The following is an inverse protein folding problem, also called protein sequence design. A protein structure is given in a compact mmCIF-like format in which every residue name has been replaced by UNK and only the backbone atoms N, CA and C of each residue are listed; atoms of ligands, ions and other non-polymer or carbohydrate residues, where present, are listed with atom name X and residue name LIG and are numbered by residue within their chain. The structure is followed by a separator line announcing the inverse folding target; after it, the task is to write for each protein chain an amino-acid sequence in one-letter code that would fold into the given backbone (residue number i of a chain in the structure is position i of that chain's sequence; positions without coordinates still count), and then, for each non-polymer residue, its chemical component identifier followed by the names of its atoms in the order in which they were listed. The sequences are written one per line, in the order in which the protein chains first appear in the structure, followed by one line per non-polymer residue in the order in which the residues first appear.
data_IF_508783538592
#
_entry.id   IF_508783538592
#
_cell.length_a   1.000
_cell.length_b   1.000
_cell.length_c   1.000
_cell.angle_alpha   90.00
_cell.angle_beta   90.00
_cell.angle_gamma   90.00
#
_symmetry.space_group_name_H-M   'P 1'
#
loop_
_entity.id
_entity.type
_entity.pdbx_description
1 polymer ?
#
# COMPACT_ATOMS: atom_id res chain seq x y z
N UNK A 1 39.85 38.71 2.65
CA UNK A 1 39.03 37.87 1.72
C UNK A 1 38.03 38.84 1.78
N UNK A 2 37.34 38.87 -0.12
CA UNK A 2 36.62 40.17 0.03
C UNK A 2 35.31 39.83 0.22
N UNK A 3 34.24 41.24 0.83
CA UNK A 3 33.43 40.69 1.13
C UNK A 3 32.17 40.33 0.50
N UNK A 4 32.66 40.26 -0.99
CA UNK A 4 31.27 39.89 -2.22
C UNK A 4 31.51 38.30 -1.78
N UNK A 5 33.13 37.90 -1.67
CA UNK A 5 33.26 36.17 -1.30
C UNK A 5 32.49 35.78 0.17
N UNK A 6 32.59 36.77 1.04
CA UNK A 6 31.84 36.44 2.38
C UNK A 6 30.23 35.98 2.00
N UNK A 7 29.49 37.09 1.00
CA UNK A 7 28.11 37.57 0.70
C UNK A 7 27.82 36.35 0.22
N UNK A 8 28.72 35.60 -0.82
CA UNK A 8 28.64 34.26 -1.88
C UNK A 8 28.23 33.26 -0.74
N UNK A 9 28.98 32.85 0.02
CA UNK A 9 29.82 31.98 1.12
C UNK A 9 28.25 31.83 2.12
N UNK A 10 27.62 33.43 2.65
CA UNK A 10 26.65 33.39 3.50
C UNK A 10 24.99 32.89 2.64
N UNK A 11 25.08 33.23 1.13
CA UNK A 11 24.16 32.93 0.73
C UNK A 11 23.46 31.68 0.02
N UNK A 12 25.20 31.24 -0.31
CA UNK A 12 24.83 29.54 -0.31
C UNK A 12 25.05 28.91 0.72
N UNK A 13 25.12 29.20 2.39
CA UNK A 13 25.03 28.44 3.25
C UNK A 13 23.31 28.71 3.76
N UNK A 14 22.92 29.72 3.16
CA UNK A 14 21.23 30.34 3.22
C UNK A 14 20.42 28.88 2.74
N UNK A 15 20.48 29.18 1.20
CA UNK A 15 20.06 28.10 0.38
C UNK A 15 20.51 27.10 0.59
N UNK A 16 21.45 26.24 1.29
CA UNK A 16 21.85 25.16 1.46
C UNK A 16 20.65 24.48 2.94
N UNK A 17 21.10 25.66 3.63
CA UNK A 17 20.23 25.54 4.91
C UNK A 17 18.59 25.22 4.74
N UNK A 18 18.09 26.87 3.81
CA UNK A 18 16.90 26.59 3.44
C UNK A 18 16.44 24.82 2.41
N UNK A 19 17.21 24.26 2.10
CA UNK A 19 16.87 23.34 1.22
C UNK A 19 17.09 22.23 2.28
N UNK A 20 17.58 21.99 3.38
CA UNK A 20 17.83 21.30 4.52
C UNK A 20 16.61 21.13 5.32
N UNK A 21 16.28 22.53 5.69
CA UNK A 21 15.02 22.53 6.32
C UNK A 21 14.13 22.42 5.44
N UNK A 22 13.85 22.31 4.08
CA UNK A 22 12.34 21.96 3.60
C UNK A 22 13.01 20.28 3.08
N UNK A 23 14.10 19.73 3.47
CA UNK A 23 14.04 18.41 3.58
C UNK A 23 12.72 17.69 4.08
N UNK A 24 12.28 15.95 3.78
CA UNK A 24 11.00 15.70 3.95
C UNK A 24 12.09 15.21 5.67
N UNK A 25 13.37 15.02 5.32
CA UNK A 25 14.02 14.34 6.87
C UNK A 25 14.06 15.05 7.98
N UNK A 26 14.15 16.86 8.10
CA UNK A 26 13.76 17.78 8.66
C UNK A 26 12.23 17.50 8.95
N UNK A 27 11.64 17.43 8.32
CA UNK A 27 9.76 17.62 8.35
C UNK A 27 9.37 16.43 9.20
N UNK A 28 9.58 15.49 8.63
CA UNK A 28 9.59 13.88 9.40
C UNK A 28 9.86 14.20 10.84
N UNK A 29 11.18 14.95 11.07
CA UNK A 29 11.40 14.74 12.36
C UNK A 29 10.36 15.37 13.79
N UNK A 30 10.18 16.66 13.27
CA UNK A 30 8.49 16.91 13.96
C UNK A 30 7.34 16.35 13.70
N UNK A 31 7.26 15.92 12.54
CA UNK A 31 5.81 14.70 12.35
C UNK A 31 5.87 13.44 13.29
N UNK A 32 7.43 12.62 13.72
CA UNK A 32 7.43 11.98 14.82
C UNK A 32 7.55 12.35 15.91
N UNK A 33 7.50 13.73 16.73
CA UNK A 33 6.78 13.47 18.02
C UNK A 33 5.59 13.30 18.14
N UNK A 34 4.49 13.39 17.51
CA UNK A 34 3.25 13.23 17.22
C UNK A 34 3.08 12.22 17.36
N UNK A 35 1.33 12.23 17.92
CA UNK A 35 0.99 10.69 17.87
C UNK A 35 1.02 10.31 16.27
N UNK A 36 1.05 9.12 15.49
CA UNK A 36 1.15 8.65 14.74
C UNK A 36 -0.48 8.76 13.37
N UNK A 37 -1.18 8.45 14.34
CA UNK A 37 -2.69 8.55 13.15
C UNK A 37 -2.79 10.04 13.95
N UNK A 38 -2.77 10.88 14.85
CA UNK A 38 -3.18 11.73 14.84
C UNK A 38 -2.52 13.05 13.24
N UNK A 39 -1.19 12.90 13.52
CA UNK A 39 -0.59 13.41 12.34
C UNK A 39 -0.58 13.27 10.93
N UNK A 40 -1.01 11.67 10.58
CA UNK A 40 -2.01 11.38 9.45
C UNK A 40 -2.80 12.08 9.34
N UNK A 41 -3.58 12.27 9.81
CA UNK A 41 -4.93 12.80 9.78
C UNK A 41 -4.88 14.17 9.20
N UNK A 42 -4.09 15.07 10.27
CA UNK A 42 -3.54 16.62 10.21
C UNK A 42 -2.92 16.88 9.04
N UNK A 43 -1.82 15.44 8.42
CA UNK A 43 -1.14 15.75 6.79
C UNK A 43 -2.29 15.73 6.05
N UNK A 44 -2.73 14.70 6.05
CA UNK A 44 -4.36 14.72 5.29
C UNK A 44 -5.16 16.01 4.70
N UNK A 45 -5.14 16.73 5.96
CA UNK A 45 -5.82 17.76 5.69
C UNK A 45 -5.28 18.76 5.07
N UNK A 46 -3.68 18.93 5.30
CA UNK A 46 -2.82 19.59 4.57
C UNK A 46 -2.34 19.12 3.03
N UNK A 47 -2.60 17.59 2.75
CA UNK A 47 -1.87 17.48 1.37
C UNK A 47 -3.97 17.82 0.77
N UNK A 48 -4.71 17.49 1.26
CA UNK A 48 -6.15 18.17 0.25
C UNK A 48 -6.09 19.85 -0.08
N UNK A 49 -5.65 20.84 1.14
CA UNK A 49 -5.30 21.85 0.67
C UNK A 49 -4.53 22.34 -0.16
N UNK A 50 -3.17 21.58 -0.33
CA UNK A 50 -2.42 21.32 -1.18
C UNK A 50 -2.76 21.15 -2.72
N UNK A 51 -3.66 19.65 -3.05
CA UNK A 51 -4.01 19.48 -3.77
C UNK A 51 -4.91 19.95 -4.31
N UNK A 52 -5.70 21.38 -3.93
CA UNK A 52 -7.27 22.01 -4.22
C UNK A 52 -6.13 23.17 -5.10
N UNK A 53 -5.22 23.66 -5.16
CA UNK A 53 -4.49 24.75 -5.84
C UNK A 53 -3.71 24.02 -6.96
N UNK A 54 -4.01 24.34 -7.93
CA UNK A 54 -3.63 23.76 -9.42
C UNK A 54 -2.20 23.95 -9.56
N UNK A 55 -2.32 25.63 -9.58
CA UNK A 55 -0.69 25.80 -9.76
C UNK A 55 0.28 24.66 -8.55
N UNK A 56 0.12 24.49 -7.72
CA UNK A 56 0.77 23.67 -6.64
C UNK A 56 1.18 22.02 -7.11
N UNK A 57 -0.24 21.51 -7.50
CA UNK A 57 -0.28 20.37 -8.24
C UNK A 57 0.88 20.37 -9.63
N UNK A 58 1.09 21.00 -10.63
CA UNK A 58 2.03 21.09 -11.55
C UNK A 58 3.63 21.41 -11.10
N UNK A 59 3.41 22.14 -10.21
CA UNK A 59 4.89 22.31 -9.51
C UNK A 59 5.70 21.50 -9.17
N UNK A 60 5.04 20.46 -8.18
CA UNK A 60 5.24 19.29 -7.31
C UNK A 60 5.63 18.33 -8.73
N UNK A 61 4.18 18.06 -9.64
CA UNK A 61 4.52 17.09 -10.51
C UNK A 61 5.83 16.91 -11.06
N UNK A 62 6.84 18.37 -11.15
CA UNK A 62 7.65 18.23 -12.33
C UNK A 62 9.08 18.32 -11.28
N UNK A 63 8.86 17.97 -9.85
CA UNK A 63 9.78 17.48 -9.00
C UNK A 63 9.65 15.93 -8.68
N UNK A 64 8.66 15.27 -8.54
CA UNK A 64 8.64 14.12 -8.12
C UNK A 64 8.30 12.77 -9.37
N UNK A 65 7.66 13.45 -10.54
CA UNK A 65 7.59 12.54 -11.34
C UNK A 65 8.65 12.57 -12.54
N UNK A 66 8.92 11.05 -13.15
CA UNK A 66 9.63 10.65 -13.30
C UNK A 66 8.99 9.80 -14.94
N UNK A 67 9.38 10.62 -16.27
CA UNK A 67 8.75 10.16 -17.46
C UNK A 67 9.69 9.62 -18.09
N UNK A 68 9.22 7.96 -18.29
CA UNK A 68 10.04 6.78 -19.53
C UNK A 68 9.54 5.96 -19.74
N UNK A 69 9.57 5.83 -21.25
CA UNK A 69 8.48 4.90 -21.50
C UNK A 69 9.08 3.21 -21.13
N UNK A 70 10.84 3.47 -20.22
CA UNK A 70 11.26 1.67 -19.45
C UNK A 70 10.07 1.68 -19.01
N UNK A 71 9.46 2.74 -17.99
CA UNK A 71 8.71 2.30 -17.02
C UNK A 71 7.32 1.89 -17.20
N UNK A 72 6.90 1.89 -18.07
CA UNK A 72 5.56 1.36 -18.50
C UNK A 72 5.36 0.18 -18.44
N UNK A 73 4.08 -0.40 -17.72
CA UNK A 73 3.99 -1.58 -17.85
C UNK A 73 2.78 -2.19 -18.06
N UNK A 74 2.03 -3.24 -18.64
CA UNK A 74 1.23 -4.12 -19.03
C UNK A 74 1.24 -5.02 -17.91
N UNK A 75 0.32 -4.85 -16.99
CA UNK A 75 -0.05 -5.93 -16.26
C UNK A 75 -1.62 -6.02 -16.00
N UNK A 76 -2.08 -7.79 -15.98
CA UNK A 76 -3.70 -8.19 -16.39
C UNK A 76 -4.65 -7.63 -16.38
N UNK A 77 -3.44 -6.78 -18.08
CA UNK A 77 -5.20 -5.95 -18.68
C UNK A 77 -4.59 -4.48 -18.82
N UNK A 78 -3.91 -4.02 -17.59
CA UNK A 78 -3.94 -2.26 -17.39
C UNK A 78 -2.37 -1.96 -17.52
N UNK A 79 -2.79 -0.95 -18.07
CA UNK A 79 -1.31 -0.15 -18.32
C UNK A 79 -0.92 0.87 -17.32
N UNK A 80 -0.15 0.47 -16.49
CA UNK A 80 0.40 1.32 -15.41
C UNK A 80 2.02 2.28 -16.21
N UNK A 81 1.85 3.51 -16.17
CA UNK A 81 2.75 4.67 -16.15
C UNK A 81 4.23 4.32 -15.43
N UNK A 82 4.31 3.27 -14.28
CA UNK A 82 5.49 3.00 -13.71
C UNK A 82 4.91 1.95 -12.42
N UNK A 83 6.14 0.93 -12.44
CA UNK A 83 5.54 -0.38 -11.80
C UNK A 83 5.06 0.25 -9.68
N UNK A 84 5.90 1.59 -9.22
CA UNK A 84 5.55 2.34 -8.07
C UNK A 84 4.22 2.41 -7.60
N UNK A 85 3.40 1.43 -6.78
CA UNK A 85 2.28 2.04 -6.34
C UNK A 85 1.86 2.17 -4.38
N UNK A 86 0.90 2.88 -4.02
CA UNK A 86 0.81 3.12 -3.02
C UNK A 86 0.14 2.31 -2.21
N UNK A 87 0.39 1.50 -1.09
CA UNK A 87 -0.51 0.35 -0.45
C UNK A 87 -1.86 0.54 0.22
N UNK A 88 -2.60 -0.50 0.19
CA UNK A 88 -3.76 -0.05 0.70
C UNK A 88 -4.00 0.44 2.56
N UNK A 89 -3.75 0.44 3.04
CA UNK A 89 -3.88 1.14 4.51
C UNK A 89 -3.86 2.86 4.23
N UNK A 90 -3.09 3.69 3.49
CA UNK A 90 -2.53 4.84 3.40
C UNK A 90 -3.95 5.67 3.48
N UNK A 91 -4.53 5.50 1.87
CA UNK A 91 -5.79 6.20 1.59
C UNK A 91 -7.07 4.99 1.47
N UNK A 92 -7.52 5.22 3.19
CA UNK A 92 -8.28 4.11 3.11
C UNK A 92 -9.83 4.38 2.66
N UNK A 93 -10.00 5.96 2.71
CA UNK A 93 -11.84 6.29 2.52
C UNK A 93 -11.36 6.99 1.37
N UNK A 94 -10.72 6.93 0.57
CA UNK A 94 -10.03 7.56 -1.00
C UNK A 94 -10.12 9.01 -0.49
N UNK A 95 -9.56 9.78 0.74
CA UNK A 95 -9.49 10.93 0.53
C UNK A 95 -9.09 11.75 -0.05
N UNK A 96 -7.67 11.75 -0.84
CA UNK A 96 -6.49 12.37 -1.24
C UNK A 96 -6.20 11.49 -2.84
N UNK A 97 -6.52 10.02 -2.92
CA UNK A 97 -6.15 9.45 -3.82
C UNK A 97 -5.74 10.49 -5.35
N UNK A 98 -6.87 10.69 -5.67
CA UNK A 98 -6.77 12.01 -7.09
C UNK A 98 -6.05 12.90 -6.91
N UNK A 99 -4.78 13.14 -6.33
CA UNK A 99 -3.52 13.85 -6.08
C UNK A 99 -2.31 13.24 -5.50
N UNK A 100 -2.04 12.09 -5.41
CA UNK A 100 -1.31 10.65 -5.10
C UNK A 100 -0.51 10.78 -6.56
N UNK A 101 -1.23 10.60 -8.02
CA UNK A 101 -0.19 11.09 -8.96
C UNK A 101 1.03 11.70 -8.88
N UNK A 102 0.89 13.36 -8.01
CA UNK A 102 1.31 14.42 -7.93
C UNK A 102 2.98 13.65 -7.41
N UNK A 103 3.14 12.59 -6.53
CA UNK A 103 4.19 11.92 -6.17
C UNK A 103 4.58 11.16 -6.64
N UNK A 104 4.38 11.03 -8.24
CA UNK A 104 5.02 9.94 -9.03
C UNK A 104 4.53 8.56 -8.69
N UNK A 105 3.38 7.97 -7.98
CA UNK A 105 3.09 6.85 -8.15
C UNK A 105 2.35 6.90 -9.37
N UNK A 106 2.43 5.06 -9.86
CA UNK A 106 2.02 4.81 -10.78
C UNK A 106 0.43 4.14 -10.87
N UNK A 107 0.50 3.86 -9.72
CA UNK A 107 -1.33 3.49 -9.18
C UNK A 107 -1.17 3.45 -7.62
N UNK A 108 -2.87 3.43 -7.00
CA UNK A 108 -2.98 3.44 -5.56
C UNK A 108 -3.73 2.30 -5.58
N UNK A 109 -4.10 1.77 -4.05
CA UNK A 109 -4.96 1.15 -3.45
C UNK A 109 -5.56 1.54 -2.43
N UNK A 110 -6.81 1.62 -2.53
CA UNK A 110 -8.02 2.61 -1.58
C UNK A 110 -7.97 1.56 -0.47
N UNK A 111 -8.63 1.79 0.66
CA UNK A 111 -9.35 0.91 1.55
C UNK A 111 -8.41 0.21 2.67
N UNK A 112 -8.62 -1.43 3.51
CA UNK A 112 -9.83 -1.82 3.05
C UNK A 112 -11.15 -1.13 3.38
N UNK A 113 -11.71 -1.14 1.92
CA UNK A 113 -13.46 -0.87 2.41
C UNK A 113 -14.14 -2.10 2.65
N UNK A 114 -14.97 -1.97 4.15
CA UNK A 114 -16.33 -2.90 4.41
C UNK A 114 -17.15 -2.09 4.09
N UNK A 115 -18.50 -2.69 3.62
CA UNK A 115 -20.25 -2.29 3.69
C UNK A 115 -20.12 -0.92 4.35
N UNK A 116 -20.42 -1.49 5.57
CA UNK A 116 -20.86 -0.14 6.74
C UNK A 116 -19.00 0.07 7.42
N UNK A 117 -19.40 1.35 7.49
CA UNK A 117 -18.56 2.80 8.50
C UNK A 117 -18.52 1.59 9.34
N UNK A 118 -17.02 1.53 10.18
CA UNK A 118 -16.67 0.95 11.39
C UNK A 118 -15.96 1.99 11.99
N UNK A 119 -15.55 2.19 13.20
CA UNK A 119 -14.19 2.70 13.63
C UNK A 119 -13.13 2.08 13.73
N UNK A 120 -13.01 0.40 14.24
CA UNK A 120 -11.60 -0.42 13.99
C UNK A 120 -11.36 -0.70 15.69
N UNK A 121 -10.11 -1.03 15.85
CA UNK A 121 -10.00 -1.39 17.28
C UNK A 121 -9.83 -0.23 18.27
N UNK A 122 -9.49 0.34 19.37
CA UNK A 122 -9.44 0.89 20.53
C UNK A 122 -8.12 1.48 20.05
N UNK A 123 -7.98 3.02 20.60
CA UNK A 123 -6.69 3.60 20.42
C UNK A 123 -6.13 3.65 22.07
N UNK A 124 -4.90 3.57 21.78
CA UNK A 124 -3.56 3.82 20.63
C UNK A 124 -3.61 2.48 19.91
N UNK A 125 -3.30 2.42 18.51
CA UNK A 125 -3.27 1.54 17.75
C UNK A 125 -2.65 1.79 16.50
N UNK A 126 -1.81 2.78 16.46
CA UNK A 126 -0.50 2.91 15.21
C UNK A 126 0.99 3.19 16.00
N UNK A 127 1.72 2.51 15.93
CA UNK A 127 3.08 1.96 16.86
C UNK A 127 4.25 2.86 15.61
N UNK A 128 4.99 3.51 15.94
CA UNK A 128 6.53 3.83 15.29
C UNK A 128 7.38 3.09 16.00
N UNK A 129 8.14 1.96 15.38
CA UNK A 129 9.06 1.51 15.68
C UNK A 129 10.51 2.25 15.33
N UNK A 130 10.99 3.27 15.35
CA UNK A 130 12.08 4.29 14.96
C UNK A 130 13.26 3.67 14.50
N UNK A 131 13.56 2.85 15.33
CA UNK A 131 15.12 1.93 15.47
C UNK A 131 14.82 1.14 14.06
N UNK A 132 14.22 0.54 14.13
CA UNK A 132 13.62 -0.47 12.78
C UNK A 132 13.00 0.16 11.51
N UNK A 133 12.77 1.35 11.47
CA UNK A 133 12.39 1.75 10.43
C UNK A 133 10.61 0.83 10.36
N UNK A 134 10.24 0.69 11.25
CA UNK A 134 8.76 -0.15 11.24
C UNK A 134 7.66 0.33 11.90
N UNK A 135 6.42 -0.11 11.92
CA UNK A 135 5.37 0.63 12.11
C UNK A 135 4.48 -0.69 12.93
N UNK A 136 3.89 -0.79 13.76
CA UNK A 136 3.11 -1.98 14.79
C UNK A 136 1.81 -1.14 14.08
N UNK A 137 0.91 -1.45 13.77
CA UNK A 137 -0.07 -1.28 13.69
C UNK A 137 -1.75 -1.95 14.07
N UNK A 138 -2.64 -1.71 14.69
CA UNK A 138 -4.02 -2.49 14.67
C UNK A 138 -5.30 -2.14 14.84
N UNK A 139 -5.00 -1.14 13.62
CA UNK A 139 -6.14 -0.61 13.48
C UNK A 139 -7.53 -1.27 13.11
N UNK A 140 -8.02 -2.61 12.42
CA UNK A 140 -8.88 -3.35 12.82
C UNK A 140 -9.71 -3.03 12.01
N UNK A 141 -9.49 -2.25 9.96
CA UNK A 141 -10.72 -1.84 9.39
C UNK A 141 -11.31 -0.78 9.46
N UNK A 142 -10.98 0.22 10.45
CA UNK A 142 -11.75 1.56 10.21
C UNK A 142 -11.55 2.42 8.88
N UNK A 143 -12.94 2.53 8.18
CA UNK A 143 -13.37 2.80 7.29
C UNK A 143 -14.16 3.71 7.28
N UNK A 144 -15.07 4.78 6.37
CA UNK A 144 -16.31 5.26 6.03
C UNK A 144 -17.31 4.60 5.85
N UNK A 145 -17.07 3.22 5.17
CA UNK A 145 -17.60 2.47 4.71
C UNK A 145 -17.98 2.74 2.96
N UNK A 146 -18.23 1.33 2.26
CA UNK A 146 -18.18 1.92 0.71
C UNK A 146 -19.07 2.80 0.23
N UNK A 147 -20.04 3.58 0.57
CA UNK A 147 -21.07 4.24 0.41
C UNK A 147 -19.90 5.69 0.51
N UNK A 148 -19.41 6.01 0.93
CA UNK A 148 -18.37 7.74 1.48
C UNK A 148 -17.09 7.22 0.88
N UNK A 149 -16.68 5.98 0.46
CA UNK A 149 -15.55 6.17 -0.19
C UNK A 149 -16.22 5.99 -2.10
N UNK A 150 -17.11 5.53 -2.54
CA UNK A 150 -18.09 6.15 -4.04
C UNK A 150 -18.30 7.42 -3.89
N UNK A 151 -19.05 8.06 -2.89
CA UNK A 151 -18.90 9.52 -3.37
C UNK A 151 -17.73 10.23 -3.59
N UNK A 152 -16.54 10.15 -3.22
CA UNK A 152 -15.35 10.60 -2.86
C UNK A 152 -14.45 10.44 -4.50
N UNK A 153 -14.82 8.85 -5.16
CA UNK A 153 -13.90 8.14 -5.94
C UNK A 153 -15.32 8.98 -7.32
N UNK A 154 -16.57 9.13 -7.12
CA UNK A 154 -17.07 9.98 -8.50
C UNK A 154 -16.42 11.41 -8.63
N UNK A 155 -15.88 11.80 -7.90
CA UNK A 155 -15.02 13.27 -8.15
C UNK A 155 -13.76 13.14 -8.80
N UNK A 156 -13.42 11.85 -9.00
CA UNK A 156 -12.10 11.61 -10.16
C UNK A 156 -11.50 12.73 -11.01
N UNK A 157 -10.43 13.11 -10.98
CA UNK A 157 -10.37 13.81 -12.16
C UNK A 157 -9.05 13.35 -12.87
N UNK A 158 -8.11 12.74 -11.87
CA UNK A 158 -6.78 12.06 -12.22
C UNK A 158 -6.85 10.84 -13.17
N UNK A 159 -5.79 10.46 -14.12
CA UNK A 159 -6.07 9.34 -14.90
C UNK A 159 -4.93 7.81 -13.82
N UNK A 160 -4.47 8.13 -12.76
CA UNK A 160 -4.14 7.26 -11.85
C UNK A 160 -4.92 6.06 -11.40
N UNK A 161 -4.27 4.72 -11.79
CA UNK A 161 -4.81 3.30 -11.47
C UNK A 161 -5.37 3.67 -9.98
N UNK A 162 -6.92 3.19 -10.22
CA UNK A 162 -7.09 2.72 -8.24
C UNK A 162 -7.49 1.22 -8.35
N UNK A 163 -6.75 0.79 -7.49
CA UNK A 163 -7.15 -1.32 -6.51
C UNK A 163 -7.96 -0.46 -5.66
N UNK A 164 -9.20 -1.52 -5.62
CA UNK A 164 -9.90 -1.54 -4.47
C UNK A 164 -9.95 -2.21 -3.36
N UNK A 165 -9.37 -2.16 -2.46
CA UNK A 165 -9.42 -3.09 -1.59
C UNK A 165 -10.22 -3.31 -0.60
N UNK A 166 -10.53 -4.42 -0.85
CA UNK A 166 -12.12 -5.07 -0.18
C UNK A 166 -12.00 -5.72 0.57
N UNK A 167 -12.79 -5.95 2.25
CA UNK A 167 -12.68 -6.76 3.01
C UNK A 167 -14.43 -6.77 3.97
N UNK A 168 -14.42 -7.56 4.52
CA UNK A 168 -15.49 -7.73 5.49
C UNK A 168 -15.42 -6.74 7.06
N UNK A 169 -16.57 -6.27 7.56
CA UNK A 169 -17.24 -5.50 8.60
C UNK A 169 -16.41 -6.59 9.70
N UNK A 170 -15.90 -6.42 10.74
CA UNK A 170 -15.53 -6.75 11.72
C UNK A 170 -16.85 -7.66 12.58
N UNK A 171 -17.63 -6.91 12.85
CA UNK A 171 -19.05 -8.03 13.06
C UNK A 171 -19.75 -8.74 12.49
N UNK A 172 -19.30 -8.99 11.10
CA UNK A 172 -20.09 -9.84 10.52
C UNK A 172 -18.99 -10.91 10.52
N UNK A 173 -19.57 -11.99 10.95
CA UNK A 173 -19.39 -13.47 11.10
C UNK A 173 -18.54 -14.46 9.86
N UNK A 174 -17.73 -14.94 9.62
CA UNK A 174 -17.46 -15.53 9.00
C UNK A 174 -18.15 -16.24 7.77
N UNK A 175 -19.29 -16.89 7.73
CA UNK A 175 -20.19 -17.83 7.21
C UNK A 175 -20.99 -16.61 6.51
N UNK A 176 -21.15 -15.82 6.90
CA UNK A 176 -21.64 -14.53 5.96
C UNK A 176 -20.64 -13.13 5.41
N UNK A 177 -19.49 -14.08 5.55
CA UNK A 177 -18.06 -12.87 4.98
C UNK A 177 -18.51 -12.45 3.49
N UNK A 178 -18.86 -13.61 2.53
CA UNK A 178 -19.08 -13.58 0.98
C UNK A 178 -20.04 -12.36 0.86
N UNK A 179 -20.90 -11.68 1.64
CA UNK A 179 -21.83 -10.82 1.68
C UNK A 179 -21.07 -10.07 1.81
N UNK A 180 -20.41 -9.48 2.48
CA UNK A 180 -19.94 -8.17 2.14
C UNK A 180 -18.71 -7.77 1.28
N UNK A 181 -18.51 -8.91 1.15
CA UNK A 181 -17.30 -8.89 -0.41
C UNK A 181 -18.13 -8.13 -1.22
N UNK A 182 -19.38 -9.10 -1.66
CA UNK A 182 -19.85 -9.17 -2.70
C UNK A 182 -20.63 -7.21 -2.77
N UNK A 183 -21.32 -6.96 -1.70
CA UNK A 183 -20.97 -5.52 -1.48
C UNK A 183 -20.31 -4.67 -1.81
N UNK A 184 -19.54 -4.66 -1.38
CA UNK A 184 -18.02 -3.82 -1.51
C UNK A 184 -17.74 -3.70 -3.35
N UNK A 185 -17.81 -5.11 -3.84
CA UNK A 185 -17.79 -5.52 -5.02
C UNK A 185 -18.17 -4.54 -6.12
N UNK A 186 -19.57 -5.12 -5.90
CA UNK A 186 -21.03 -3.98 -6.74
C UNK A 186 -20.81 -2.71 -6.32
N UNK A 187 -20.51 -2.17 -5.36
CA UNK A 187 -20.93 -0.55 -5.08
C UNK A 187 -19.27 -0.06 -6.14
N UNK A 188 -18.08 -0.45 -5.58
CA UNK A 188 -17.21 -0.06 -6.33
C UNK A 188 -16.52 -0.46 -7.80
N UNK A 189 -17.65 -1.07 -8.41
CA UNK A 189 -16.99 -1.83 -9.53
C UNK A 189 -16.79 -0.56 -10.85
N UNK A 190 -17.77 0.24 -10.79
CA UNK A 190 -17.82 0.79 -11.85
C UNK A 190 -16.61 2.53 -11.08
N UNK A 191 -15.70 2.69 -10.35
CA UNK A 191 -15.07 3.35 -9.96
C UNK A 191 -13.39 3.18 -9.64
N UNK A 192 -13.10 1.70 -9.14
CA UNK A 192 -11.95 1.33 -9.23
C UNK A 192 -11.53 0.23 -10.95
N UNK A 193 -10.00 0.37 -10.99
CA UNK A 193 -9.77 -0.06 -11.89
C UNK A 193 -9.07 -1.31 -11.70
N UNK A 194 -8.97 -2.46 -10.34
CA UNK A 194 -8.69 -3.55 -9.86
C UNK A 194 -9.31 -3.95 -8.90
N UNK A 195 -9.82 -4.76 -8.51
CA UNK A 195 -9.74 -5.58 -7.02
C UNK A 195 -8.56 -5.75 -6.11
N UNK A 196 -8.85 -5.86 -4.78
CA UNK A 196 -7.98 -6.94 -3.95
C UNK A 196 -8.66 -7.37 -2.67
N UNK A 197 -8.80 -8.70 -2.89
CA UNK A 197 -9.44 -9.54 -1.66
C UNK A 197 -8.39 -9.09 -0.73
N UNK A 198 -8.99 -8.87 0.57
CA UNK A 198 -8.00 -8.95 1.61
C UNK A 198 -9.08 -9.44 3.09
N UNK A 199 -8.38 -11.32 3.42
CA UNK A 199 -8.54 -11.88 4.26
C UNK A 199 -7.53 -12.08 5.17
N UNK A 200 -6.24 -11.27 5.02
CA UNK A 200 -5.22 -11.42 5.81
C UNK A 200 -4.40 -10.51 6.44
N UNK A 201 -5.53 -9.73 6.97
CA UNK A 201 -5.32 -9.02 8.39
C UNK A 201 -5.00 -9.66 9.75
N UNK A 202 -4.28 -9.29 10.21
CA UNK A 202 -4.10 -10.23 11.28
C UNK A 202 -4.69 -9.12 12.32
N UNK A 203 -5.38 -8.16 12.32
CA UNK A 203 -5.91 -6.77 13.31
C UNK A 203 -7.71 -6.93 13.53
N UNK A 204 -8.27 -7.99 12.55
CA UNK A 204 -9.77 -8.57 12.70
C UNK A 204 -10.02 -10.14 12.84
N UNK A 205 -10.55 -10.06 14.27
CA UNK A 205 -10.79 -11.21 14.76
C UNK A 205 -11.26 -12.86 13.53
N UNK A 206 -10.62 -13.74 13.71
CA UNK A 206 -11.20 -14.93 12.51
C UNK A 206 -10.96 -14.54 11.61
N UNK A 207 -10.44 -13.37 11.02
CA UNK A 207 -10.14 -12.89 8.91
C UNK A 207 -9.36 -13.76 8.44
N UNK A 208 -8.22 -14.03 8.87
CA UNK A 208 -7.32 -15.00 8.72
C UNK A 208 -7.56 -16.68 8.51
N UNK A 209 -8.73 -16.90 9.27
CA UNK A 209 -9.23 -18.27 8.91
C UNK A 209 -9.77 -18.41 7.24
N UNK A 210 -10.40 -17.12 7.19
CA UNK A 210 -10.57 -17.21 5.14
C UNK A 210 -9.81 -17.32 4.43
N UNK A 211 -8.46 -17.62 4.96
CA UNK A 211 -7.27 -17.96 3.95
C UNK A 211 -7.10 -19.73 3.87
N UNK A 212 -8.08 -20.01 4.65
CA UNK A 212 -8.19 -21.73 4.63
C UNK A 212 -8.76 -22.08 3.38
N UNK A 213 -8.02 -23.45 2.55
CA UNK A 213 -8.63 -23.11 1.19
C UNK A 213 -9.71 -23.60 0.57
N UNK A 214 -10.55 -23.79 1.68
CA UNK A 214 -11.63 -24.52 0.81
C UNK A 214 -13.19 -23.10 1.20
N UNK A 215 -12.88 -22.18 2.21
CA UNK A 215 -13.71 -20.88 2.41
C UNK A 215 -13.13 -19.71 1.46
N UNK A 216 -12.03 -19.95 1.25
CA UNK A 216 -11.29 -18.60 0.27
C UNK A 216 -11.65 -19.43 -1.28
N UNK A 217 -11.52 -20.45 -1.66
CA UNK A 217 -11.43 -21.19 -2.97
C UNK A 217 -13.32 -20.25 -3.04
N UNK A 218 -14.18 -20.56 -2.14
CA UNK A 218 -15.52 -20.45 -2.53
C UNK A 218 -15.97 -18.78 -2.15
N UNK A 219 -15.26 -17.63 -1.45
CA UNK A 219 -15.78 -16.21 -1.74
C UNK A 219 -14.64 -15.88 -3.21
N UNK A 220 -13.73 -16.19 -3.47
CA UNK A 220 -13.31 -15.66 -4.65
C UNK A 220 -13.61 -16.49 -6.22
N UNK A 221 -14.28 -17.74 -5.95
CA UNK A 221 -14.98 -18.12 -7.17
C UNK A 221 -16.97 -17.25 -7.41
N UNK A 222 -17.20 -17.23 -6.28
CA UNK A 222 -18.57 -16.16 -6.21
C UNK A 222 -17.79 -14.89 -6.52
N UNK A 223 -17.20 -14.59 -6.45
CA UNK A 223 -16.92 -13.19 -6.36
C UNK A 223 -16.31 -12.97 -8.58
N UNK A 224 -15.61 -13.96 -8.64
CA UNK A 224 -15.24 -13.95 -10.48
C UNK A 224 -16.67 -14.61 -11.12
N UNK A 225 -17.96 -15.48 -10.53
CA UNK A 225 -19.07 -15.09 -11.24
C UNK A 225 -19.01 -13.70 -11.29
N UNK A 226 -19.75 -13.00 -10.20
CA UNK A 226 -19.99 -11.78 -10.44
C UNK A 226 -19.80 -11.13 -11.32
N UNK A 227 -18.26 -11.23 -11.68
CA UNK A 227 -17.10 -9.98 -12.35
C UNK A 227 -17.71 -10.68 -13.17
N UNK A 228 -17.67 -11.97 -14.29
CA UNK A 228 -17.69 -12.21 -15.42
C UNK A 228 -19.65 -12.18 -16.27
N UNK A 229 -20.36 -11.80 -15.59
CA UNK A 229 -21.72 -11.40 -15.72
C UNK A 229 -21.59 -9.59 -15.89
N UNK A 230 -20.23 -9.02 -15.59
CA UNK A 230 -20.30 -7.66 -15.64
C UNK A 230 -19.86 -7.64 -17.46
N UNK A 231 -20.42 -6.03 -17.99
CA UNK A 231 -19.99 -6.14 -19.59
C UNK A 231 -18.16 -5.99 -20.14
N UNK A 232 -17.34 -5.40 -18.67
CA UNK A 232 -16.40 -5.43 -18.72
C UNK A 232 -15.51 -5.92 -17.52
N UNK A 233 -15.66 -7.31 -17.16
CA UNK A 233 -14.73 -7.60 -16.09
C UNK A 233 -13.52 -7.06 -15.46
N UNK A 234 -13.36 -7.21 -14.46
CA UNK A 234 -11.76 -6.37 -13.99
C UNK A 234 -11.05 -7.27 -13.16
N UNK A 235 -10.13 -7.19 -13.23
CA UNK A 235 -9.10 -7.74 -12.39
C UNK A 235 -9.78 -8.03 -10.87
N UNK A 236 -9.36 -9.17 -10.33
CA UNK A 236 -9.16 -9.82 -9.17
C UNK A 236 -7.97 -10.07 -8.30
N UNK A 237 -7.34 -9.61 -7.67
CA UNK A 237 -6.14 -10.20 -6.68
C UNK A 237 -6.30 -10.03 -5.06
N UNK A 238 -5.76 -10.91 -4.61
CA UNK A 238 -5.74 -11.88 -3.21
C UNK A 238 -4.86 -11.22 -2.79
N UNK A 239 -4.89 -10.67 -1.91
CA UNK A 239 -3.97 -10.03 -0.91
C UNK A 239 -3.66 -11.22 0.70
N UNK A 240 -2.25 -11.64 0.43
CA UNK A 240 -1.71 -12.92 1.46
C UNK A 240 -1.30 -12.46 2.59
N UNK A 241 -1.04 -13.43 3.65
CA UNK A 241 -0.10 -13.12 4.83
C UNK A 241 1.42 -13.41 4.76
N UNK A 242 2.44 -12.73 5.12
CA UNK A 242 4.02 -12.89 4.61
C UNK A 242 4.15 -14.05 5.97
N UNK A 243 3.43 -14.84 6.71
CA UNK A 243 3.06 -15.55 7.96
C UNK A 243 2.83 -16.99 7.51
N UNK A 244 2.55 -17.11 6.45
CA UNK A 244 2.42 -18.64 5.63
C UNK A 244 3.45 -19.78 5.39
N UNK A 245 3.27 -20.80 5.81
CA UNK A 245 4.52 -21.98 5.06
C UNK A 245 4.25 -22.08 3.98
N UNK A 246 4.72 -23.00 3.43
CA UNK A 246 5.20 -23.15 1.99
C UNK A 246 3.79 -24.05 1.71
N UNK A 247 3.65 -25.02 2.40
CA UNK A 247 2.45 -25.68 2.05
C UNK A 247 1.13 -24.85 1.74
N UNK A 248 0.75 -23.90 2.73
CA UNK A 248 -0.18 -22.91 2.47
C UNK A 248 -0.16 -21.93 1.20
N UNK A 249 1.45 -21.64 0.89
CA UNK A 249 1.33 -21.02 -0.43
C UNK A 249 1.48 -21.46 -1.51
N UNK A 250 1.84 -23.09 -1.63
CA UNK A 250 1.15 -24.25 -2.75
C UNK A 250 -0.40 -24.35 -2.65
N UNK A 251 -0.98 -23.86 -2.03
CA UNK A 251 -2.78 -23.50 -1.63
C UNK A 251 -2.78 -22.36 -2.08
N UNK A 252 -2.36 -21.80 -2.13
CA UNK A 252 -2.93 -20.47 -3.01
C UNK A 252 -2.83 -20.52 -3.94
N UNK A 253 -1.33 -21.18 -4.79
CA UNK A 253 -1.61 -21.22 -6.12
C UNK A 253 -2.08 -21.97 -6.76
N UNK A 254 -2.71 -23.15 -6.12
CA UNK A 254 -3.77 -24.08 -6.26
C UNK A 254 -5.30 -23.02 -6.60
N UNK A 255 -5.56 -22.30 -5.28
CA UNK A 255 -6.76 -21.67 -5.82
C UNK A 255 -7.30 -20.23 -6.56
N UNK A 256 -5.53 -19.84 -7.06
CA UNK A 256 -5.66 -18.90 -7.96
C UNK A 256 -5.99 -19.65 -9.46
N UNK A 257 -5.42 -20.70 -9.65
CA UNK A 257 -5.44 -21.27 -10.80
C UNK A 257 -6.88 -22.23 -10.88
N UNK A 258 -7.65 -22.48 -9.54
CA UNK A 258 -9.28 -23.25 -9.63
C UNK A 258 -10.03 -21.98 -9.49
N UNK A 259 -9.59 -20.81 -9.77
CA UNK A 259 -10.34 -19.54 -9.50
C UNK A 259 -10.47 -18.61 -10.78
N UNK A 260 -9.04 -18.89 -11.47
CA UNK A 260 -9.08 -17.78 -12.52
C UNK A 260 -8.54 -16.06 -12.31
N UNK A 261 -7.75 -16.05 -10.85
CA UNK A 261 -7.72 -14.54 -10.54
C UNK A 261 -6.59 -14.33 -11.39
N UNK A 262 -6.56 -12.94 -11.57
CA UNK A 262 -5.27 -12.75 -12.36
C UNK A 262 -3.84 -12.35 -11.23
N UNK A 263 -3.89 -12.17 -9.98
CA UNK A 263 -2.82 -12.52 -8.92
C UNK A 263 -2.87 -12.37 -7.64
N UNK A 264 -1.88 -12.00 -7.37
CA UNK A 264 -1.63 -11.92 -5.72
C UNK A 264 -0.91 -10.70 -5.20
N UNK A 265 -1.35 -9.60 -4.27
CA UNK A 265 -0.28 -9.13 -2.97
C UNK A 265 -0.32 -9.31 -2.40
N UNK A 266 1.59 -9.74 -1.90
CA UNK A 266 2.58 -10.14 -1.45
C UNK A 266 3.51 -9.24 -0.90
N UNK A 267 3.38 -8.87 0.67
CA UNK A 267 2.44 -9.30 1.09
C UNK A 267 1.69 -8.37 2.09
N UNK A 268 0.97 -8.56 3.33
CA UNK A 268 0.65 -7.94 4.34
C UNK A 268 1.12 -7.78 5.18
N UNK A 269 1.38 -7.13 6.79
CA UNK A 269 1.98 -6.98 7.24
C UNK A 269 1.82 -8.29 8.29
N UNK A 270 2.93 -9.04 9.26
CA UNK A 270 3.72 -9.85 9.97
C UNK A 270 3.32 -9.96 11.46
N UNK A 271 2.93 -10.92 12.32
CA UNK A 271 3.04 -11.42 13.37
C UNK A 271 4.28 -11.45 13.91
N UNK A 272 5.19 -11.83 13.08
CA UNK A 272 6.49 -12.01 13.79
C UNK A 272 7.29 -10.46 14.18
N UNK A 273 7.75 -10.98 15.48
CA UNK A 273 9.03 -9.77 15.65
C UNK A 273 10.36 -10.07 16.04
N UNK A 274 10.60 -11.09 15.71
CA UNK A 274 12.10 -11.47 15.42
C UNK A 274 13.34 -10.17 15.03
N UNK A 275 14.65 -10.51 15.56
CA UNK A 275 15.28 -9.60 15.03
C UNK A 275 15.14 -7.68 15.33
N UNK A 276 14.08 -7.38 15.76
CA UNK A 276 13.81 -6.02 16.27
C UNK A 276 15.02 -5.14 17.08
N UNK A 277 15.36 -4.20 16.67
CA UNK A 277 16.46 -3.39 17.54
C UNK A 277 16.12 -2.60 18.78
N UNK A 278 14.42 -2.33 18.54
CA UNK A 278 13.26 -2.02 19.40
C UNK A 278 13.41 -3.18 20.53
N UNK A 279 13.31 -3.12 22.23
CA UNK A 279 13.48 -3.07 23.20
C UNK A 279 12.33 -4.68 23.12
N UNK A 280 12.50 -5.77 23.59
CA UNK A 280 11.67 -6.63 23.54
C UNK A 280 10.29 -6.23 24.69
N UNK A 281 10.55 -5.66 25.49
CA UNK A 281 9.80 -4.70 26.80
C UNK A 281 8.72 -4.15 26.56
N UNK A 282 9.41 -3.05 25.17
CA UNK A 282 8.82 -1.99 24.62
C UNK A 282 7.83 -2.49 23.85
N UNK A 283 8.43 -3.72 23.15
CA UNK A 283 7.41 -4.62 22.13
C UNK A 283 6.45 -5.82 22.55
N UNK A 284 6.37 -5.82 23.73
CA UNK A 284 5.67 -6.56 24.38
C UNK A 284 4.50 -5.73 25.13
N UNK A 285 5.04 -3.91 25.76
CA UNK A 285 3.94 -3.17 26.07
C UNK A 285 3.08 -2.59 24.60
N UNK A 286 3.63 -2.78 23.72
CA UNK A 286 3.02 -2.69 22.66
C UNK A 286 2.21 -3.59 22.16
N UNK A 287 2.16 -4.63 22.21
CA UNK A 287 1.36 -5.82 22.24
C UNK A 287 1.03 -6.78 21.02
N UNK A 288 -0.17 -6.47 20.67
CA UNK A 288 -0.70 -7.28 19.42
C UNK A 288 -0.31 -6.55 18.13
N UNK A 289 -0.48 -6.54 17.11
CA UNK A 289 -0.66 -5.90 16.05
C UNK A 289 0.09 -6.35 14.57
N UNK A 290 0.24 -6.02 13.33
CA UNK A 290 0.59 -6.44 12.13
C UNK A 290 1.78 -5.39 12.21
N UNK A 291 3.22 -5.99 11.69
CA UNK A 291 4.37 -5.32 11.77
C UNK A 291 4.72 -4.93 10.25
N UNK A 292 5.30 -3.78 9.64
CA UNK A 292 5.55 -3.57 8.29
C UNK A 292 6.54 -2.46 8.33
N UNK A 293 6.96 -2.78 7.09
CA UNK A 293 8.81 -1.85 7.38
C UNK A 293 10.30 -2.75 7.08
N UNK A 294 10.93 -2.19 7.56
CA UNK A 294 11.98 -3.00 7.17
C UNK A 294 12.33 -4.41 7.80
N UNK A 295 11.58 -4.71 8.50
CA UNK A 295 11.51 -6.47 9.30
C UNK A 295 11.32 -7.03 8.68
N UNK A 296 10.69 -6.30 7.74
CA UNK A 296 9.58 -7.56 6.61
C UNK A 296 9.85 -7.75 5.47
N UNK A 297 10.95 -7.05 5.27
CA UNK A 297 11.91 -7.07 3.32
C UNK A 297 12.28 -8.47 3.28
N UNK A 298 13.01 -9.22 3.52
CA UNK A 298 13.55 -10.44 3.23
C UNK A 298 12.24 -11.67 3.23
N UNK A 299 11.29 -11.33 4.77
CA UNK A 299 10.27 -12.35 4.38
C UNK A 299 9.75 -12.42 3.17
N UNK A 300 9.08 -11.22 2.89
CA UNK A 300 8.21 -10.47 1.80
C UNK A 300 9.01 -10.98 0.31
N UNK A 301 10.75 -10.86 0.60
CA UNK A 301 11.37 -11.13 -0.45
C UNK A 301 10.88 -12.99 -1.29
N UNK A 302 11.05 -13.32 -0.30
CA UNK A 302 11.08 -14.71 -0.45
C UNK A 302 9.79 -15.57 -0.79
N UNK A 303 8.67 -14.89 -0.10
CA UNK A 303 7.43 -15.15 0.06
C UNK A 303 7.18 -14.76 -1.75
N UNK A 304 7.31 -14.09 -2.31
CA UNK A 304 7.19 -13.49 -3.93
C UNK A 304 8.14 -14.43 -4.83
N UNK A 305 9.36 -14.83 -4.51
CA UNK A 305 10.36 -15.78 -5.14
C UNK A 305 9.58 -16.73 -5.33
N UNK A 306 9.28 -17.62 -4.09
CA UNK A 306 8.61 -19.25 -3.83
C UNK A 306 7.14 -18.94 -4.73
N UNK A 307 6.39 -17.55 -5.09
CA UNK A 307 5.11 -17.96 -5.34
C UNK A 307 5.44 -17.72 -7.31
N UNK A 308 6.53 -16.95 -7.88
CA UNK A 308 7.12 -17.00 -8.97
C UNK A 308 7.79 -17.84 -9.31
N UNK A 309 8.25 -18.89 -8.26
CA UNK A 309 8.99 -19.94 -9.39
C UNK A 309 7.87 -20.66 -9.29
N UNK A 310 7.06 -21.28 -8.07
CA UNK A 310 6.30 -22.51 -7.93
C UNK A 310 5.19 -22.23 -9.13
N UNK A 311 4.29 -21.10 -8.92
CA UNK A 311 3.72 -20.76 -10.18
C UNK A 311 3.38 -20.60 -12.06
N UNK A 312 5.23 -20.91 -11.83
CA UNK A 312 6.04 -20.63 -13.38
C UNK A 312 5.51 -19.29 -13.77
N UNK A 313 5.38 -18.48 -13.28
CA UNK A 313 4.59 -17.19 -13.29
C UNK A 313 3.21 -17.23 -13.85
N UNK A 314 2.64 -18.15 -13.39
CA UNK A 314 1.33 -18.09 -14.21
C UNK A 314 0.07 -17.00 -13.87
N UNK A 315 0.84 -16.30 -12.66
CA UNK A 315 -0.23 -15.06 -12.51
C UNK A 315 0.60 -13.93 -12.00
N UNK A 316 0.36 -12.67 -11.94
CA UNK A 316 1.03 -11.33 -11.62
C UNK A 316 0.77 -11.39 -9.95
N UNK A 317 1.96 -10.70 -9.85
CA UNK A 317 2.36 -10.43 -8.25
C UNK A 317 3.19 -8.64 -8.09
N UNK A 318 1.93 -8.22 -7.10
CA UNK A 318 2.38 -6.89 -6.63
C UNK A 318 3.31 -7.53 -5.58
N UNK A 319 4.35 -6.86 -5.54
CA UNK A 319 5.38 -7.04 -4.38
C UNK A 319 5.36 -5.99 -3.03
N UNK A 320 4.86 -6.15 -1.73
CA UNK A 320 4.91 -4.96 -0.93
C UNK A 320 5.48 -5.85 -0.04
N UNK A 321 6.01 -5.19 1.09
CA UNK A 321 6.75 -5.03 2.30
C UNK A 321 8.18 -4.71 2.40
N UNK A 322 9.11 -4.40 3.34
CA UNK A 322 10.04 -3.55 3.93
C UNK A 322 10.62 -2.63 2.43
N UNK A 323 10.05 -2.21 1.79
CA UNK A 323 10.50 -1.02 0.75
C UNK A 323 10.79 0.35 1.34
N UNK A 324 11.94 0.29 1.24
CA UNK A 324 12.23 1.75 1.52
C UNK A 324 13.68 2.29 0.85
N UNK A 325 14.65 1.58 -0.04
CA UNK A 325 15.00 2.43 -1.14
C UNK A 325 14.28 1.63 -2.35
N UNK A 326 15.09 1.97 -3.51
CA UNK A 326 15.01 1.98 -5.04
C UNK A 326 16.00 0.10 -5.13
N UNK A 327 17.02 -0.38 -4.61
CA UNK A 327 17.78 -1.64 -4.39
C UNK A 327 16.65 -2.50 -3.89
N UNK A 328 15.54 -1.93 -2.63
CA UNK A 328 14.80 -3.20 -2.65
C UNK A 328 13.64 -3.23 -3.08
N UNK A 329 13.49 -2.61 -3.93
CA UNK A 329 12.08 -2.36 -5.27
C UNK A 329 12.62 -3.42 -6.53
N UNK A 330 13.86 -2.86 -6.13
CA UNK A 330 14.48 -3.62 -7.54
C UNK A 330 14.92 -5.26 -7.01
N UNK A 331 14.84 -5.32 -5.62
CA UNK A 331 15.19 -7.00 -5.15
C UNK A 331 13.58 -7.48 -5.28
N UNK A 332 12.65 -6.50 -5.19
CA UNK A 332 10.96 -7.80 -5.01
C UNK A 332 10.86 -7.76 -6.79
N UNK A 333 11.44 -7.18 -7.60
CA UNK A 333 10.79 -7.10 -9.10
C UNK A 333 11.72 -8.40 -9.44
N UNK A 334 12.62 -8.64 -9.14
CA UNK A 334 13.93 -9.19 -9.57
C UNK A 334 13.50 -10.63 -8.96
N UNK A 335 12.91 -11.26 -7.84
CA UNK A 335 11.94 -12.04 -7.05
C UNK A 335 10.86 -12.20 -8.02
N UNK A 336 10.65 -11.44 -9.09
CA UNK A 336 9.51 -11.94 -9.67
C UNK A 336 7.77 -10.94 -9.26
N UNK A 337 8.01 -9.99 -8.94
CA UNK A 337 7.04 -9.40 -8.56
C UNK A 337 6.92 -8.54 -10.06
N UNK A 338 6.01 -8.19 -10.67
CA UNK A 338 5.42 -7.63 -11.82
C UNK A 338 5.48 -5.64 -11.21
N UNK A 339 5.05 -5.84 -10.43
CA UNK A 339 4.68 -4.37 -9.57
C UNK A 339 4.85 -4.25 -8.27
N UNK A 340 5.33 -3.16 -7.60
CA UNK A 340 5.66 -2.69 -6.14
C UNK A 340 4.64 -1.62 -5.30
N UNK A 341 3.99 -2.05 -4.31
CA UNK A 341 3.70 -0.92 -3.42
C UNK A 341 4.87 -0.30 -2.23
N UNK A 342 4.56 0.43 -2.11
CA UNK A 342 5.33 1.04 -0.49
C UNK A 342 4.35 1.91 0.29
N UNK A 343 4.21 1.62 1.67
CA UNK A 343 4.01 2.29 2.86
C UNK A 343 4.48 2.71 3.97
N UNK A 344 5.31 1.67 4.33
CA UNK A 344 6.21 2.31 5.72
C UNK A 344 7.18 3.21 5.01
N UNK A 345 7.80 2.60 4.18
CA UNK A 345 9.27 3.34 3.20
C UNK A 345 8.76 4.61 3.09
N UNK A 346 7.37 5.02 2.41
CA UNK A 346 6.50 6.28 2.42
C UNK A 346 6.91 6.96 3.35
N UNK A 347 6.46 6.44 4.26
CA UNK A 347 6.24 7.62 6.19
C UNK A 347 7.91 7.68 6.10
N UNK A 348 8.85 7.07 6.00
CA UNK A 348 9.99 7.28 6.12
C UNK A 348 11.31 8.31 5.27
N UNK A 349 11.03 7.66 4.23
CA UNK A 349 11.81 8.43 3.46
C UNK A 349 11.10 10.07 2.29
N UNK A 350 9.62 9.63 2.94
CA UNK A 350 8.83 10.62 2.00
C UNK A 350 8.36 10.57 0.53
N UNK A 351 7.95 11.48 -0.35
CA UNK A 351 7.78 11.48 -1.47
C UNK A 351 8.97 11.31 -2.83
N UNK A 352 10.26 11.32 -2.45
CA UNK A 352 11.29 11.29 -2.79
C UNK A 352 12.01 9.66 -3.30
N UNK A 353 11.16 8.69 -2.51
CA UNK A 353 11.22 7.39 -2.72
C UNK A 353 10.68 6.88 -3.88
N UNK A 354 9.64 7.59 -4.63
CA UNK A 354 8.97 7.02 -5.97
C UNK A 354 9.47 7.55 -6.93
N UNK A 355 10.45 8.83 -7.04
CA UNK A 355 11.40 9.15 -7.78
C UNK A 355 12.18 8.48 -7.97
N UNK A 356 13.10 8.30 -6.86
CA UNK A 356 14.13 7.53 -6.86
C UNK A 356 14.10 6.22 -6.90
N UNK A 357 13.60 5.58 -7.05
CA UNK A 357 12.89 4.28 -7.61
C UNK A 357 13.28 3.81 -9.03
N UNK A 358 12.06 5.07 -9.33
CA UNK A 358 11.98 4.81 -11.12
C UNK A 358 13.44 5.37 -11.63
N UNK A 359 13.55 6.31 -11.08
CA UNK A 359 15.06 6.83 -12.00
C UNK A 359 16.14 5.56 -11.59
N UNK A 360 16.45 4.81 -10.64
CA UNK A 360 17.16 3.75 -10.41
C UNK A 360 16.83 2.31 -11.61
N UNK A 361 15.26 2.42 -12.04
CA UNK A 361 15.08 1.66 -13.11
C UNK A 361 14.87 1.64 -14.25
N UNK A 362 15.01 2.96 -14.80
CA UNK A 362 15.89 4.00 -15.99
C UNK A 362 16.99 2.80 -16.47
N UNK A 363 17.93 2.84 -15.49
CA UNK A 363 19.23 2.52 -15.85
C UNK A 363 20.00 1.09 -15.69
N UNK A 364 18.47 0.32 -15.68
CA UNK A 364 18.38 -1.12 -15.59
C UNK A 364 18.36 -1.05 -17.16
#
# INVERSE_FOLDING_TARGET
VSNDIVIILLLLFLVLFLFYILSYRFLRYFLFLFDPEKIHKISFVFLKLLFSIPSSLSFWKHFFITKNKSLEKTVFGLNFDNPVGLAAGFDKDAEIFDGLDTFGFGFVEIGTVTPLAQDGNPKPRLFRLKKDHAVINRMGFNNDGVEAVVSRLRRKKSNIIIGGNIGKNKLTPNDKAINDYEICFEKLFNYVDYFVVNVSSPNTPGLRELQDKEPLTKLLKRLQEINKDKYKPKPILLKIAPDLTNSQLDDIIQIIDETGLEGVVATNTTINRDNLITTNEDVKNIGNGGLSGKPLKDRSTEVIKYLSEKSNKSFSIIGVGGISSASDAIEKLNAGADLVQIYTGFIYEGPSLVKNINQELIKQ
#
